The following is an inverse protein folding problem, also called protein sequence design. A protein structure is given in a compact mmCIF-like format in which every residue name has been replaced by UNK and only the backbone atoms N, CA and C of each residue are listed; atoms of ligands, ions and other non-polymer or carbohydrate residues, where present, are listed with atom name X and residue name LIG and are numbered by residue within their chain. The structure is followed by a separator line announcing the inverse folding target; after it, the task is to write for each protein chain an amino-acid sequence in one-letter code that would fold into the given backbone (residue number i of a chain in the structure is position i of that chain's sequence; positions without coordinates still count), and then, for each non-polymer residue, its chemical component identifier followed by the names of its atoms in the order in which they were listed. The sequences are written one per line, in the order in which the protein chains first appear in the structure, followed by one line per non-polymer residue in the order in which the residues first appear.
data_IF_624489851265
#
_entry.id   IF_624489851265
#
_cell.length_a   1.000
_cell.length_b   1.000
_cell.length_c   1.000
_cell.angle_alpha   90.00
_cell.angle_beta   90.00
_cell.angle_gamma   90.00
#
_symmetry.space_group_name_H-M   'P 1'
#
loop_
_entity.id
_entity.type
_entity.pdbx_description
1 polymer ?
#
# COMPACT_ATOMS: atom_id res chain seq x y z
N UNK A 1 -50.25 14.34 -20.74
CA UNK A 1 -48.60 13.84 -21.71
C UNK A 1 -47.86 14.19 -20.74
N UNK A 2 -47.45 13.02 -19.79
CA UNK A 2 -46.31 13.56 -18.89
C UNK A 2 -46.13 11.82 -18.10
N UNK A 3 -45.50 10.84 -18.68
CA UNK A 3 -45.06 9.37 -18.37
C UNK A 3 -43.66 8.88 -18.59
N UNK A 4 -42.56 10.13 -19.44
CA UNK A 4 -41.38 8.97 -20.04
C UNK A 4 -40.30 9.68 -19.52
N UNK A 5 -40.54 10.52 -18.38
CA UNK A 5 -39.09 11.10 -17.80
C UNK A 5 -38.35 10.64 -16.43
N UNK A 6 -38.79 9.52 -15.90
CA UNK A 6 -38.39 8.90 -15.05
C UNK A 6 -37.40 7.87 -15.06
N UNK A 7 -37.24 7.17 -15.95
CA UNK A 7 -35.82 6.58 -16.59
C UNK A 7 -35.09 6.98 -16.82
N UNK A 8 -34.43 8.56 -17.76
CA UNK A 8 -33.14 8.77 -17.40
C UNK A 8 -32.56 9.62 -16.30
N UNK A 9 -33.74 9.61 -15.18
CA UNK A 9 -32.98 10.21 -13.74
C UNK A 9 -31.99 8.97 -12.72
N UNK A 10 -32.62 7.70 -13.37
CA UNK A 10 -32.12 6.80 -12.78
C UNK A 10 -30.29 6.48 -13.62
N UNK A 11 -30.27 6.79 -14.32
CA UNK A 11 -29.28 6.61 -15.08
C UNK A 11 -27.96 7.39 -14.81
N UNK A 12 -28.06 8.84 -14.36
CA UNK A 12 -27.22 9.87 -14.15
C UNK A 12 -26.94 9.16 -12.66
N UNK A 13 -27.49 8.95 -12.04
CA UNK A 13 -27.39 8.70 -10.59
C UNK A 13 -26.57 6.91 -10.05
N UNK A 14 -26.18 6.13 -11.28
CA UNK A 14 -25.82 4.84 -10.94
C UNK A 14 -24.15 5.56 -11.43
N UNK A 15 -24.09 6.23 -12.65
CA UNK A 15 -23.02 6.66 -13.02
C UNK A 15 -21.79 7.22 -11.56
N UNK A 16 -22.53 7.79 -10.88
CA UNK A 16 -21.76 8.52 -9.83
C UNK A 16 -21.46 7.75 -8.76
N UNK A 17 -22.40 6.75 -8.38
CA UNK A 17 -22.01 5.78 -7.46
C UNK A 17 -20.91 4.80 -8.10
N UNK A 18 -20.35 4.60 -9.25
CA UNK A 18 -19.69 4.06 -9.68
C UNK A 18 -17.94 4.20 -9.61
N UNK A 19 -18.15 5.71 -9.86
CA UNK A 19 -16.86 6.52 -9.44
C UNK A 19 -16.45 6.52 -8.34
N UNK A 20 -16.85 6.75 -6.76
CA UNK A 20 -16.65 6.18 -5.48
C UNK A 20 -16.85 4.92 -4.85
N UNK A 21 -16.91 3.52 -5.81
CA UNK A 21 -16.83 2.68 -5.31
C UNK A 21 -14.99 1.83 -5.03
N UNK A 22 -14.39 2.68 -5.83
CA UNK A 22 -12.77 1.97 -5.44
C UNK A 22 -12.25 2.95 -4.81
N UNK A 23 -12.36 4.47 -4.10
CA UNK A 23 -12.01 5.10 -3.23
C UNK A 23 -10.99 3.97 -1.93
N UNK A 24 -12.27 3.13 -1.41
CA UNK A 24 -12.07 2.45 -0.39
C UNK A 24 -11.07 0.96 -0.50
N UNK A 25 -10.60 1.10 -1.67
CA UNK A 25 -9.77 -0.26 -1.99
C UNK A 25 -8.42 -0.47 -1.16
N UNK A 26 -8.21 -1.06 -0.44
CA UNK A 26 -6.96 -1.49 -0.07
C UNK A 26 -6.53 0.18 1.53
N UNK A 27 -7.22 0.29 1.66
CA UNK A 27 -7.34 1.45 3.23
C UNK A 27 -6.40 1.16 3.87
N UNK A 28 -6.48 -0.37 4.39
CA UNK A 28 -5.73 -0.94 5.31
C UNK A 28 -4.17 -0.95 5.50
N UNK A 29 -3.89 -0.48 3.98
CA UNK A 29 -2.33 -0.21 3.84
C UNK A 29 -1.95 0.99 4.58
N UNK A 30 -2.88 1.96 4.39
CA UNK A 30 -2.45 3.26 4.57
C UNK A 30 -1.54 3.57 5.82
N UNK A 31 -0.73 4.12 6.22
CA UNK A 31 -0.09 4.45 7.63
C UNK A 31 1.36 4.10 7.77
N UNK A 32 2.10 4.32 8.46
CA UNK A 32 3.59 3.79 8.98
C UNK A 32 3.89 2.27 9.56
N UNK A 33 4.99 1.80 9.02
CA UNK A 33 5.19 -0.05 9.29
C UNK A 33 6.12 0.04 9.82
N UNK A 34 6.41 -0.85 10.39
CA UNK A 34 7.89 -1.24 11.26
C UNK A 34 8.25 -2.66 10.43
N UNK A 35 9.31 -3.04 10.17
CA UNK A 35 9.67 -4.20 9.55
C UNK A 35 11.32 -4.22 9.66
N UNK A 36 10.76 -5.84 10.64
CA UNK A 36 12.64 -6.42 10.72
C UNK A 36 12.76 -7.75 9.94
N UNK A 37 13.95 -7.48 9.65
CA UNK A 37 14.31 -8.96 9.19
C UNK A 37 15.68 -9.49 10.57
N UNK A 38 15.21 -10.18 10.96
CA UNK A 38 16.21 -11.47 12.04
C UNK A 38 16.81 -12.24 11.66
N UNK A 39 16.72 -12.31 10.11
CA UNK A 39 17.79 -13.45 9.70
C UNK A 39 19.06 -12.93 8.52
N UNK A 40 18.67 -11.71 8.68
CA UNK A 40 20.37 -11.03 7.44
C UNK A 40 21.27 -10.23 9.06
N UNK A 41 22.32 -10.56 8.41
CA UNK A 41 23.64 -10.39 9.42
C UNK A 41 23.95 -8.56 8.92
N UNK A 42 23.65 -8.02 10.14
CA UNK A 42 23.79 -6.14 10.02
C UNK A 42 22.74 -5.74 10.64
N UNK A 43 21.51 -7.22 10.85
CA UNK A 43 20.48 -6.32 11.71
C UNK A 43 19.30 -5.43 10.69
N UNK A 44 19.21 -5.00 9.77
CA UNK A 44 18.49 -3.92 9.04
C UNK A 44 16.95 -3.78 9.72
N UNK A 45 17.08 -2.79 10.25
CA UNK A 45 15.75 -2.03 10.41
C UNK A 45 15.06 -1.68 9.35
N UNK A 46 13.45 -1.94 8.54
CA UNK A 46 12.91 -1.27 7.92
C UNK A 46 12.03 -0.36 8.67
N UNK A 47 11.23 0.87 7.57
CA UNK A 47 10.09 1.78 8.08
C UNK A 47 9.60 2.13 6.84
N UNK A 48 8.41 1.81 6.55
CA UNK A 48 7.73 2.18 5.55
C UNK A 48 6.42 2.57 5.92
N UNK A 49 6.34 4.20 5.07
CA UNK A 49 5.39 4.71 5.10
C UNK A 49 4.34 4.55 3.91
N UNK A 50 3.28 4.64 3.83
CA UNK A 50 2.13 4.04 2.40
C UNK A 50 1.20 5.36 2.82
N UNK A 51 1.07 5.98 1.30
CA UNK A 51 -0.23 7.08 1.12
C UNK A 51 -0.55 6.61 0.20
N UNK A 52 -2.11 7.16 0.46
CA UNK A 52 -2.85 7.07 -0.78
C UNK A 52 -3.41 8.32 -1.46
N UNK A 53 -3.20 8.38 -2.89
CA UNK A 53 -3.61 9.44 -3.34
C UNK A 53 -4.39 9.22 -5.08
N UNK A 54 -6.03 9.56 -4.86
CA UNK A 54 -6.57 8.42 -5.47
C UNK A 54 -6.08 7.42 -5.47
N UNK A 55 -5.71 6.31 -6.98
CA UNK A 55 -6.27 4.88 -7.33
C UNK A 55 -4.65 4.34 -6.64
N UNK A 56 -3.33 5.42 -6.66
CA UNK A 56 -2.57 5.27 -6.72
C UNK A 56 -1.81 5.17 -5.30
N UNK A 57 -1.14 4.23 -4.83
CA UNK A 57 -0.59 4.05 -3.15
C UNK A 57 0.99 4.44 -3.54
N UNK A 58 1.45 5.57 -2.66
CA UNK A 58 2.95 5.69 -2.61
C UNK A 58 3.52 5.07 -1.31
N UNK A 59 4.44 4.07 -1.62
CA UNK A 59 5.05 3.30 -0.69
C UNK A 59 6.39 3.52 -0.59
N UNK A 60 6.96 4.20 0.78
CA UNK A 60 7.95 4.99 0.85
C UNK A 60 9.05 4.27 1.80
N UNK A 61 10.15 3.24 1.40
CA UNK A 61 10.66 2.44 2.30
C UNK A 61 11.75 2.68 2.85
N UNK A 62 12.13 3.43 4.14
CA UNK A 62 13.31 3.56 4.76
C UNK A 62 14.12 1.93 5.16
N UNK A 63 15.54 1.69 5.05
CA UNK A 63 16.20 0.63 5.12
C UNK A 63 17.66 1.31 5.88
N UNK A 64 17.76 1.26 7.14
CA UNK A 64 18.97 1.13 8.16
C UNK A 64 20.06 0.15 8.29
N UNK A 65 20.90 0.08 7.93
CA UNK A 65 21.54 -1.17 8.21
C UNK A 65 23.33 -0.74 7.63
N UNK A 66 23.88 -1.63 9.04
CA UNK A 66 25.59 -1.76 9.00
C UNK A 66 26.10 -2.44 8.08
N UNK A 67 26.53 -1.70 6.64
CA UNK A 67 26.79 -2.67 5.45
C UNK A 67 28.78 -3.16 5.49
N UNK A 68 28.93 -2.66 6.37
CA UNK A 68 30.47 -3.17 6.69
C UNK A 68 30.42 -3.46 8.05
N UNK A 69 30.07 -3.52 8.78
CA UNK A 69 29.90 -4.20 10.34
C UNK A 69 30.90 -3.43 10.98
N UNK A 70 31.06 -2.22 10.81
CA UNK A 70 31.85 -1.19 11.51
C UNK A 70 30.91 -1.28 12.70
N UNK A 71 29.74 -0.64 12.71
CA UNK A 71 28.68 -0.21 13.56
C UNK A 71 28.21 0.57 13.21
N UNK A 72 28.46 1.31 11.70
CA UNK A 72 28.44 2.75 11.09
C UNK A 72 26.58 2.22 10.31
N UNK A 73 25.70 2.87 10.80
CA UNK A 73 24.35 2.47 9.74
C UNK A 73 24.43 3.34 8.64
N UNK A 74 24.00 2.96 7.69
CA UNK A 74 23.88 3.67 6.54
C UNK A 74 21.85 3.80 6.25
N UNK A 75 21.53 4.67 5.82
CA UNK A 75 20.44 5.00 5.22
C UNK A 75 19.86 4.93 3.82
N UNK A 76 19.08 4.22 3.72
CA UNK A 76 18.73 4.15 1.98
C UNK A 76 17.30 4.38 1.70
N UNK A 77 16.24 4.93 1.28
CA UNK A 77 15.26 5.23 0.46
C UNK A 77 14.54 4.24 -0.53
N UNK A 78 13.44 4.14 -0.71
CA UNK A 78 13.23 3.13 -1.87
C UNK A 78 12.05 3.89 -2.04
N UNK A 79 11.42 4.42 -2.91
CA UNK A 79 10.10 4.96 -3.65
C UNK A 79 9.63 3.99 -4.42
N UNK A 80 8.13 3.61 -3.89
CA UNK A 80 7.48 2.56 -4.96
C UNK A 80 6.18 3.61 -5.26
N UNK A 81 5.14 2.92 -5.87
CA UNK A 81 3.74 2.80 -6.53
C UNK A 81 3.64 1.86 -6.68
N UNK A 82 2.37 1.70 -6.41
CA UNK A 82 1.16 0.26 -6.04
C UNK A 82 -0.47 0.72 -6.38
N UNK A 83 -1.01 -0.10 -6.94
CA UNK A 83 -2.23 -0.11 -7.46
C UNK A 83 -2.97 -1.24 -6.31
N UNK A 84 -4.17 -1.21 -5.95
CA UNK A 84 -4.60 -2.39 -5.22
C UNK A 84 -5.42 -3.17 -6.39
N UNK A 85 -5.38 -4.23 -6.20
CA UNK A 85 -5.87 -5.53 -6.70
C UNK A 85 -7.03 -6.07 -5.92
N UNK A 86 -6.98 -5.86 -4.52
CA UNK A 86 -7.76 -6.09 -3.29
C UNK A 86 -7.51 -5.25 -2.48
N UNK A 87 -8.81 -5.55 -1.48
CA UNK A 87 -8.72 -4.95 -0.14
C UNK A 87 -7.25 -5.17 0.80
N UNK A 88 -6.93 -6.81 0.17
CA UNK A 88 -5.21 -6.99 1.18
C UNK A 88 -4.19 -7.14 -0.08
N UNK A 89 -4.57 -6.66 -1.16
CA UNK A 89 -3.52 -7.31 -2.00
C UNK A 89 -2.74 -5.60 -2.88
N UNK A 90 -1.60 -5.02 -2.92
CA UNK A 90 -0.93 -3.95 -3.88
C UNK A 90 -0.08 -4.86 -4.57
N UNK A 91 -0.63 -3.97 -5.97
CA UNK A 91 0.66 -4.63 -6.73
C UNK A 91 1.76 -3.28 -7.45
N UNK A 92 2.44 -3.77 -7.60
CA UNK A 92 3.54 -3.14 -8.16
C UNK A 92 4.04 -3.32 -9.05
N UNK A 93 4.91 -2.38 -10.06
CA UNK A 93 5.47 -2.62 -11.61
C UNK A 93 4.34 -3.42 -12.26
N UNK A 94 2.80 -3.45 -12.24
CA UNK A 94 2.54 -4.37 -12.93
C UNK A 94 2.14 -5.83 -12.86
N UNK A 95 1.93 -6.20 -11.55
CA UNK A 95 1.87 -7.43 -10.86
C UNK A 95 3.05 -8.11 -11.45
N UNK A 96 4.07 -7.51 -10.95
CA UNK A 96 5.63 -8.07 -10.99
C UNK A 96 5.99 -8.83 -9.40
N UNK A 97 5.46 -7.38 -8.45
CA UNK A 97 5.57 -7.27 -7.22
C UNK A 97 4.33 -7.38 -6.22
N UNK A 98 4.02 -7.99 -5.11
CA UNK A 98 2.71 -7.43 -4.67
C UNK A 98 3.11 -7.75 -3.45
N UNK A 99 2.55 -6.98 -2.53
CA UNK A 99 2.27 -6.49 -0.82
C UNK A 99 1.12 -7.06 -0.52
N UNK A 100 1.21 -7.90 0.24
CA UNK A 100 -0.46 -8.84 1.14
C UNK A 100 -0.45 -8.30 2.24
N UNK A 101 -1.46 -7.66 2.63
CA UNK A 101 -2.18 -7.28 3.87
C UNK A 101 -2.68 -8.61 4.68
N UNK A 102 -2.40 -8.99 5.74
CA UNK A 102 -3.39 -10.13 6.87
C UNK A 102 -3.51 -9.72 7.76
N UNK A 103 -4.27 -8.94 8.25
CA UNK A 103 -4.88 -8.72 9.75
C UNK A 103 -4.08 -6.93 9.72
N UNK A 104 -3.29 -6.88 10.41
CA UNK A 104 -2.18 -5.68 11.14
C UNK A 104 -0.88 -6.05 10.36
N UNK A 105 -0.54 -6.83 9.89
CA UNK A 105 0.53 -7.50 9.04
C UNK A 105 0.54 -7.50 7.64
N UNK A 106 1.95 -6.61 7.50
CA UNK A 106 2.28 -6.47 6.03
C UNK A 106 3.36 -7.57 5.24
N UNK A 107 3.05 -8.38 4.37
CA UNK A 107 3.95 -9.37 4.04
C UNK A 107 4.61 -8.47 2.77
N UNK A 108 5.90 -8.23 2.32
CA UNK A 108 6.61 -7.48 1.52
C UNK A 108 7.95 -7.54 1.01
N UNK A 109 8.57 -8.08 0.32
CA UNK A 109 10.09 -8.16 0.14
C UNK A 109 10.53 -8.97 0.96
N UNK A 110 10.30 -10.19 1.54
CA UNK A 110 10.47 -11.18 2.48
C UNK A 110 10.20 -10.42 4.23
N UNK A 111 9.93 -9.32 4.04
CA UNK A 111 9.99 -8.57 5.39
C UNK A 111 8.63 -8.84 6.01
N UNK A 112 8.59 -9.12 6.96
CA UNK A 112 7.13 -8.63 7.53
C UNK A 112 7.04 -7.34 8.42
N UNK A 113 5.81 -6.50 8.20
CA UNK A 113 5.90 -5.07 9.12
C UNK A 113 4.77 -5.12 9.90
N UNK A 114 4.78 -4.79 10.79
CA UNK A 114 3.82 -4.41 12.07
C UNK A 114 3.36 -2.92 11.70
N UNK A 115 2.60 -2.66 12.53
CA UNK A 115 2.47 -0.85 12.54
C UNK A 115 3.57 -0.66 13.64
N UNK A 116 3.93 0.51 13.20
CA UNK A 116 4.39 1.29 14.59
C UNK A 116 3.87 1.58 15.82
N UNK A 117 4.35 1.23 16.82
CA UNK A 117 4.12 1.47 18.47
C UNK A 117 3.98 3.16 18.01
#
# INVERSE_FOLDING_TARGET
MFKRMTAFSCLVLFALALSGCFDGKGQGFVGRWTGEDMKRMGKPTFVMDISKDGEVFHVNRETTQDLMGDGKREKSMKLLEAKAESDTVLSMRGGLVTMRLEGDVIYFDNITYTRAK
#
